data_IF_385365321865
#
_entry.id   IF_385365321865
#
_cell.length_a   1.000
_cell.length_b   1.000
_cell.length_c   1.000
_cell.angle_alpha   90.00
_cell.angle_beta   90.00
_cell.angle_gamma   90.00
#
_symmetry.space_group_name_H-M   'P 1'
#
loop_
_entity.id
_entity.type
_entity.pdbx_description
1 polymer ?
#
# COMPACT_ATOMS: atom_id res chain seq x y z
N UNK A 1 -11.28 5.50 20.71
CA UNK A 1 -10.91 4.50 20.58
C UNK A 1 -10.41 4.57 19.01
N UNK A 2 -10.80 4.64 17.99
CA UNK A 2 -10.92 4.66 16.32
C UNK A 2 -9.92 5.23 16.31
N UNK A 3 -9.43 6.56 16.58
CA UNK A 3 -8.14 7.37 16.25
C UNK A 3 -6.96 6.65 16.46
N UNK A 4 -6.65 5.74 17.20
CA UNK A 4 -5.05 4.84 17.76
C UNK A 4 -5.15 3.62 16.37
N UNK A 5 -6.07 3.50 15.93
CA UNK A 5 -6.08 2.34 14.56
C UNK A 5 -6.05 2.40 13.42
N UNK A 6 -6.51 3.63 12.66
CA UNK A 6 -6.96 3.97 11.42
C UNK A 6 -6.37 3.95 10.82
N UNK A 7 -4.55 3.57 11.13
CA UNK A 7 -3.40 3.65 9.63
C UNK A 7 -3.71 2.21 9.59
N UNK A 8 -4.04 1.33 10.73
CA UNK A 8 -3.66 -0.14 10.21
C UNK A 8 -5.29 -0.52 9.54
N UNK A 9 -6.40 0.09 9.53
CA UNK A 9 -7.24 -0.10 9.25
C UNK A 9 -7.46 0.00 7.57
N UNK A 10 -6.68 1.50 7.45
CA UNK A 10 -6.61 1.92 5.80
C UNK A 10 -5.39 0.82 5.18
N UNK A 11 -4.27 0.41 5.62
CA UNK A 11 -3.20 -0.40 5.36
C UNK A 11 -4.42 -1.78 4.92
N UNK A 12 -4.95 -2.35 5.88
CA UNK A 12 -5.89 -3.40 5.42
C UNK A 12 -6.57 -3.53 4.18
N UNK A 13 -7.49 -2.07 4.03
CA UNK A 13 -7.93 -1.84 3.17
C UNK A 13 -7.53 -2.12 1.96
N UNK A 14 -6.58 -1.25 1.94
CA UNK A 14 -5.41 -1.30 1.13
C UNK A 14 -4.77 -2.68 0.20
N UNK A 15 -4.59 -3.39 1.35
CA UNK A 15 -3.71 -4.78 1.43
C UNK A 15 -4.73 -5.40 0.14
N UNK A 16 -5.96 -4.99 0.98
CA UNK A 16 -7.18 -6.06 -0.18
C UNK A 16 -6.73 -5.71 -1.72
N UNK A 17 -7.00 -4.00 -2.11
CA UNK A 17 -6.67 -3.91 -3.56
C UNK A 17 -5.32 -4.29 -3.76
N UNK A 18 -4.27 -4.56 -3.23
CA UNK A 18 -3.09 -5.40 -3.72
C UNK A 18 -3.10 -6.44 -4.07
N UNK A 19 -3.78 -7.37 -2.99
CA UNK A 19 -4.25 -8.52 -3.11
C UNK A 19 -5.14 -8.84 -4.46
N UNK A 20 -6.18 -8.25 -5.14
CA UNK A 20 -6.84 -8.35 -5.79
C UNK A 20 -5.97 -7.98 -7.33
N UNK A 21 -4.79 -7.25 -7.34
CA UNK A 21 -3.86 -6.87 -8.24
C UNK A 21 -2.87 -8.06 -8.39
N UNK A 22 -2.69 -8.65 -7.19
CA UNK A 22 -2.13 -10.23 -7.65
C UNK A 22 -2.63 -11.15 -7.82
N UNK A 23 -3.95 -11.42 -7.53
CA UNK A 23 -4.57 -12.34 -8.48
C UNK A 23 -4.81 -12.16 -9.73
N UNK A 24 -5.05 -10.95 -9.97
CA UNK A 24 -4.99 -10.79 -11.64
C UNK A 24 -3.66 -10.92 -12.27
N UNK A 25 -2.55 -10.47 -11.61
CA UNK A 25 -1.28 -10.28 -12.42
C UNK A 25 -0.89 -11.98 -12.15
N UNK A 26 -1.54 -12.92 -11.51
CA UNK A 26 -1.13 -14.70 -11.02
C UNK A 26 -2.13 -14.84 -12.60
N UNK A 27 -2.96 -14.40 -12.75
CA UNK A 27 -3.92 -15.44 -13.93
C UNK A 27 -3.43 -14.97 -15.48
N UNK A 28 -2.98 -13.37 -15.72
CA UNK A 28 -2.49 -12.47 -16.50
C UNK A 28 -0.90 -12.52 -16.93
N UNK A 29 -0.06 -12.62 -16.04
CA UNK A 29 1.60 -12.34 -17.15
C UNK A 29 1.79 -13.51 -17.28
N UNK A 30 2.53 -13.44 -17.97
CA UNK A 30 3.46 -14.59 -19.20
C UNK A 30 4.82 -14.43 -18.18
N UNK A 31 5.07 -15.36 -17.79
CA UNK A 31 6.59 -15.79 -16.97
C UNK A 31 6.55 -16.13 -15.61
N UNK A 32 7.38 -16.93 -14.93
CA UNK A 32 7.25 -18.07 -13.63
C UNK A 32 7.54 -16.75 -12.71
N UNK A 33 7.24 -17.31 -11.41
CA UNK A 33 7.30 -16.67 -10.45
C UNK A 33 6.33 -15.04 -10.26
N UNK A 34 5.23 -14.71 -11.22
CA UNK A 34 4.29 -13.95 -11.06
C UNK A 34 3.19 -13.96 -10.36
N UNK A 35 3.02 -15.64 -9.94
CA UNK A 35 1.79 -16.18 -9.10
C UNK A 35 2.51 -15.37 -7.50
N UNK A 36 3.95 -15.14 -7.37
CA UNK A 36 3.84 -14.78 -6.11
C UNK A 36 3.57 -13.30 -5.84
N UNK A 37 3.56 -12.34 -6.87
CA UNK A 37 2.55 -10.80 -6.53
C UNK A 37 1.53 -11.19 -5.39
N UNK A 38 0.98 -12.25 -5.49
CA UNK A 38 -0.72 -12.92 -4.39
C UNK A 38 -0.55 -12.20 -3.34
N UNK A 39 0.95 -12.69 -2.73
CA UNK A 39 1.89 -11.92 -1.23
C UNK A 39 2.50 -10.61 -1.38
N UNK A 40 3.43 -10.54 -2.02
CA UNK A 40 3.93 -9.40 -2.30
C UNK A 40 3.65 -7.77 -2.76
N UNK A 41 1.82 -7.22 -3.23
CA UNK A 41 1.33 -6.81 -3.73
C UNK A 41 0.34 -6.49 -2.24
N UNK A 42 0.21 -7.19 -1.80
CA UNK A 42 -0.72 -6.94 -0.43
C UNK A 42 -0.04 -6.55 1.01
N UNK A 43 1.04 -7.04 0.81
CA UNK A 43 2.29 -6.55 1.85
C UNK A 43 2.40 -5.27 1.23
N UNK A 44 2.78 -4.83 0.48
CA UNK A 44 3.85 -3.48 0.03
C UNK A 44 2.69 -2.32 0.15
N UNK A 45 0.99 -2.62 0.17
CA UNK A 45 0.00 -2.18 -0.10
C UNK A 45 -0.39 -1.95 1.40
N UNK A 46 0.25 -2.85 1.94
CA UNK A 46 -0.05 -2.47 4.07
C UNK A 46 1.03 -1.60 3.95
N UNK A 47 2.27 -1.95 4.03
CA UNK A 47 3.13 -1.07 4.76
C UNK A 47 3.09 0.22 4.35
N UNK A 48 2.66 0.87 2.90
CA UNK A 48 2.52 1.85 2.66
C UNK A 48 1.75 2.79 2.75
N UNK A 49 0.47 2.15 2.99
CA UNK A 49 -0.84 2.99 3.71
C UNK A 49 -0.64 2.98 4.94
N UNK A 50 -0.13 2.07 5.71
CA UNK A 50 -0.53 2.66 7.26
C UNK A 50 0.88 3.44 7.64
N UNK A 51 1.91 3.55 6.45
CA UNK A 51 3.27 4.46 6.93
C UNK A 51 2.56 5.86 6.48
N UNK A 52 1.87 5.98 5.33
CA UNK A 52 1.66 7.42 4.80
C UNK A 52 0.72 7.85 5.72
N UNK A 53 -1.06 6.85 5.83
CA UNK A 53 -2.00 7.30 6.71
C UNK A 53 -1.23 8.07 8.45
N UNK A 54 -0.67 7.06 8.63
CA UNK A 54 -0.21 7.38 10.11
C UNK A 54 0.99 8.53 10.04
N UNK A 55 1.62 8.95 9.10
CA UNK A 55 2.82 10.10 9.21
C UNK A 55 1.79 11.04 9.17
N UNK A 56 1.05 11.54 8.20
CA UNK A 56 -0.07 12.38 6.75
C UNK A 56 -1.16 12.60 7.93
N UNK A 57 -1.63 12.04 8.51
CA UNK A 57 -3.18 12.06 9.02
C UNK A 57 -2.87 11.63 10.68
N UNK A 58 -2.61 10.93 11.43
CA UNK A 58 -2.59 10.76 12.37
C UNK A 58 -1.85 11.90 13.12
N UNK A 59 -0.35 11.48 12.97
CA UNK A 59 0.69 12.35 13.27
C UNK A 59 0.59 13.46 13.98
N UNK A 60 0.00 14.22 12.32
CA UNK A 60 -0.38 15.62 11.97
C UNK A 60 -1.89 16.02 13.14
N UNK A 61 -2.76 15.16 13.18
CA UNK A 61 -4.16 15.23 13.57
C UNK A 61 -5.02 16.18 12.85
N UNK A 62 -4.75 15.17 11.23
CA UNK A 62 -5.54 16.58 10.07
C UNK A 62 -6.96 15.71 10.28
N UNK A 63 -7.73 15.94 9.59
CA UNK A 63 -9.04 15.85 8.98
C UNK A 63 -9.60 16.18 8.05
N UNK A 64 -8.37 16.65 6.84
CA UNK A 64 -8.11 17.26 5.86
C UNK A 64 -8.48 16.06 4.72
N UNK A 65 -9.67 16.40 3.80
CA UNK A 65 -9.72 15.51 2.65
C UNK A 65 -8.64 15.71 1.78
N UNK A 66 -8.34 16.94 1.43
CA UNK A 66 -6.68 17.24 0.83
C UNK A 66 -5.41 16.09 0.78
N UNK A 67 -5.85 16.38 2.02
CA UNK A 67 -4.24 15.45 2.51
C UNK A 67 -4.51 14.17 2.88
N UNK A 68 -6.09 13.33 2.94
CA UNK A 68 -6.17 12.00 2.45
C UNK A 68 -6.20 11.83 1.05
N UNK A 69 -6.32 12.38 0.18
CA UNK A 69 -5.76 12.54 -1.54
C UNK A 69 -4.71 12.48 -1.21
N UNK A 70 -3.73 13.32 -0.75
CA UNK A 70 -2.58 13.40 -1.03
C UNK A 70 -2.37 11.09 -0.29
N UNK A 71 -2.50 10.76 1.03
CA UNK A 71 -2.30 9.56 1.56
C UNK A 71 -2.77 8.38 0.30
N UNK A 72 -3.76 9.06 -0.38
CA UNK A 72 -4.49 7.70 -1.15
C UNK A 72 -3.22 7.69 -2.53
N UNK A 73 -3.06 9.01 -3.31
CA UNK A 73 -2.00 9.16 -4.13
C UNK A 73 -0.50 8.47 -4.02
N UNK A 74 0.00 8.63 -3.00
CA UNK A 74 1.28 8.54 -1.85
C UNK A 74 1.14 6.77 -2.23
N UNK A 75 0.48 6.40 -1.10
CA UNK A 75 0.13 4.92 -1.45
C UNK A 75 -0.39 3.81 -2.33
N UNK A 76 -0.89 4.57 -3.42
CA UNK A 76 -1.04 3.92 -4.51
C UNK A 76 0.06 4.02 -5.18
N UNK A 77 1.18 5.05 -5.46
CA UNK A 77 2.14 5.11 -6.58
C UNK A 77 2.99 4.45 -5.48
N UNK A 78 3.26 4.32 -4.35
CA UNK A 78 4.57 4.04 -3.43
C UNK A 78 4.61 2.27 -3.17
N UNK A 79 3.52 1.74 -3.17
CA UNK A 79 3.39 0.78 -3.00
C UNK A 79 3.78 -0.16 -4.04
N UNK A 80 4.06 -0.17 -5.30
CA UNK A 80 4.43 -0.30 -6.57
C UNK A 80 5.64 -1.04 -6.27
N UNK A 81 6.59 0.47 -5.97
CA UNK A 81 8.49 0.31 -6.04
C UNK A 81 8.36 -0.08 -4.78
N UNK A 82 7.70 -0.51 -3.60
CA UNK A 82 8.08 -1.54 -2.22
C UNK A 82 7.79 -2.36 -2.90
N UNK A 83 7.09 -3.30 -3.94
CA UNK A 83 6.31 -4.89 -4.02
C UNK A 83 7.08 -5.16 -4.74
N UNK A 84 8.23 -4.11 -5.48
CA UNK A 84 9.13 -4.99 -6.86
C UNK A 84 10.32 -4.61 -5.23
N UNK A 85 10.73 -3.62 -4.77
CA UNK A 85 11.67 -3.96 -4.16
C UNK A 85 11.91 -5.55 -3.43
N UNK A 86 10.25 -5.66 -2.62
CA UNK A 86 10.24 -7.05 -1.75
C UNK A 86 10.10 -8.20 -2.64
N UNK A 87 9.72 -8.05 -3.48
CA UNK A 87 9.99 -9.05 -4.31
C UNK A 87 11.35 -9.63 -5.38
N UNK A 88 12.23 -8.29 -5.37
CA UNK A 88 13.58 -8.57 -5.94
C UNK A 88 14.81 -9.19 -4.51
N UNK A 89 14.28 -8.61 -3.53
CA UNK A 89 15.17 -9.09 -2.15
C UNK A 89 15.05 -10.36 -1.74
N UNK A 90 13.55 -10.91 -2.30
CA UNK A 90 13.03 -11.96 -1.38
C UNK A 90 13.43 -13.13 -2.65
N UNK A 91 13.47 -12.75 -3.91
CA UNK A 91 13.88 -13.72 -4.79
C UNK A 91 15.77 -13.92 -4.83
N UNK A 92 16.23 -13.01 -4.57
CA UNK A 92 17.89 -12.93 -4.46
C UNK A 92 18.46 -13.82 -2.54
N UNK A 93 17.75 -13.27 -1.84
CA UNK A 93 17.99 -14.91 -0.74
C UNK A 93 17.78 -16.04 -0.44
N UNK A 94 15.84 -16.37 -1.65
CA UNK A 94 15.85 -17.82 -1.81
C UNK A 94 17.03 -18.33 -2.45
N UNK A 95 17.58 -17.62 -3.76
CA UNK A 95 18.69 -18.25 -4.54
C UNK A 95 19.80 -18.25 -3.66
N UNK A 96 20.16 -17.58 -2.98
CA UNK A 96 20.82 -17.98 -1.87
C UNK A 96 21.24 -19.53 -0.95
N UNK A 97 20.17 -19.06 -0.37
CA UNK A 97 19.84 -20.43 0.51
C UNK A 97 19.79 -21.72 -0.22
N UNK A 98 19.16 -22.02 -1.72
CA UNK A 98 19.01 -22.72 -2.45
C UNK A 98 20.13 -23.33 -3.29
N UNK A 99 21.29 -22.03 -2.66
CA UNK A 99 22.72 -23.07 -3.68
C UNK A 99 22.89 -22.56 -5.37
N UNK A 100 21.88 -22.02 -5.94
CA UNK A 100 21.66 -22.07 -7.69
C UNK A 100 22.53 -21.59 -7.78
N UNK A 101 23.59 -22.02 -8.79
CA UNK A 101 24.60 -21.60 -9.26
C UNK A 101 24.02 -20.33 -10.53
N UNK A 102 22.96 -20.00 -10.57
CA UNK A 102 22.31 -18.67 -11.21
C UNK A 102 22.34 -17.67 -10.67
N UNK A 103 23.25 -17.24 -9.66
CA UNK A 103 23.69 -15.94 -9.00
C UNK A 103 23.75 -14.60 -10.36
N UNK A 104 24.85 -14.86 -10.89
CA UNK A 104 24.86 -13.84 -11.94
C UNK A 104 23.98 -12.97 -12.83
N UNK A 105 22.61 -14.17 -12.81
CA UNK A 105 21.44 -13.86 -13.65
C UNK A 105 20.31 -12.82 -12.75
N UNK A 106 20.63 -12.99 -11.30
CA UNK A 106 20.03 -12.17 -10.46
C UNK A 106 20.64 -10.54 -10.03
N UNK A 107 19.23 -10.21 -9.90
CA UNK A 107 19.61 -8.63 -9.31
C UNK A 107 20.23 -8.24 -8.15
N UNK A 108 21.04 -8.61 -7.51
CA UNK A 108 21.93 -8.24 -6.40
C UNK A 108 21.51 -7.30 -5.09
N UNK A 109 21.13 -7.28 -4.12
CA UNK A 109 20.45 -6.42 -3.26
C UNK A 109 20.64 -4.80 -2.99
N UNK A 110 22.01 -4.83 -3.74
CA UNK A 110 22.35 -3.40 -4.03
C UNK A 110 21.49 -2.44 -4.99
N UNK A 111 21.26 -3.36 -6.05
CA UNK A 111 21.23 -2.72 -7.31
C UNK A 111 19.49 -2.98 -7.15
N UNK A 112 18.85 -3.89 -6.21
CA UNK A 112 17.29 -3.86 -6.28
C UNK A 112 16.74 -2.81 -6.11
N UNK A 113 16.96 -1.79 -5.24
CA UNK A 113 16.15 -0.30 -5.78
C UNK A 113 15.84 0.17 -6.82
N UNK A 114 16.92 0.30 -7.61
CA UNK A 114 17.09 0.73 -8.64
C UNK A 114 16.20 0.08 -9.93
N UNK A 115 16.24 -1.08 -9.80
CA UNK A 115 15.63 -2.33 -10.60
C UNK A 115 14.06 -2.10 -10.49
N UNK A 116 13.87 -1.90 -8.71
CA UNK A 116 11.92 -2.06 -8.59
C UNK A 116 11.68 -0.56 -8.94
N UNK A 117 12.62 0.53 -9.17
CA UNK A 117 11.87 1.75 -9.53
C UNK A 117 11.79 1.67 -10.94
N UNK A 118 12.67 0.98 -12.25
CA UNK A 118 12.65 0.49 -13.11
C UNK A 118 11.12 -0.29 -13.59
N UNK A 119 10.91 -1.20 -12.38
CA UNK A 119 9.67 -2.16 -12.77
C UNK A 119 8.66 -1.38 -12.28
N UNK A 120 8.60 -0.89 -11.27
CA UNK A 120 7.19 -0.09 -10.55
C UNK A 120 6.76 1.02 -11.79
N UNK A 121 7.15 1.60 -12.43
CA UNK A 121 7.18 2.58 -14.11
C UNK A 121 6.06 1.88 -14.57
N UNK A 122 6.65 0.85 -15.07
CA UNK A 122 5.97 -0.36 -15.99
C UNK A 122 4.92 -0.63 -15.04
N UNK A 123 4.96 -1.49 -14.25
CA UNK A 123 3.58 -1.40 -13.14
C UNK A 123 2.69 -0.33 -12.95
N UNK A 124 3.14 1.00 -12.91
CA UNK A 124 2.23 1.74 -12.82
C UNK A 124 1.76 2.57 -14.03
N UNK A 125 2.13 2.00 -15.63
CA UNK A 125 1.17 2.60 -16.47
C UNK A 125 0.18 1.67 -16.44
N UNK A 126 0.25 0.11 -16.17
CA UNK A 126 -0.86 -0.55 -16.46
C UNK A 126 -1.73 -1.04 -15.34
N UNK A 127 -1.30 -0.85 -13.76
CA UNK A 127 -2.28 -0.67 -12.56
C UNK A 127 -1.92 -0.11 -11.74
N UNK A 128 -1.37 1.55 -12.09
CA UNK A 128 -0.88 2.47 -11.56
C UNK A 128 -2.88 3.67 -11.03
N UNK A 129 -3.28 3.22 -12.20
CA UNK A 129 -5.03 4.29 -12.65
C UNK A 129 -5.61 2.81 -11.10
N UNK A 130 -5.49 1.79 -11.37
CA UNK A 130 -6.55 1.22 -10.03
C UNK A 130 -5.57 0.97 -8.70
N UNK A 131 -5.05 1.38 -8.31
CA UNK A 131 -4.08 1.26 -7.10
C UNK A 131 -4.34 3.11 -6.40
N UNK A 132 -4.05 3.80 -7.58
CA UNK A 132 -4.19 5.18 -6.78
C UNK A 132 -5.81 5.30 -6.70
N UNK A 133 -6.59 5.49 -7.81
CA UNK A 133 -7.79 5.73 -7.72
C UNK A 133 -8.57 5.47 -6.57
N UNK A 134 -8.21 4.01 -6.21
CA UNK A 134 -8.52 2.86 -5.42
C UNK A 134 -7.98 3.42 -3.80
N UNK A 135 -6.90 3.72 -3.55
CA UNK A 135 -6.01 4.46 -2.35
C UNK A 135 -6.85 5.96 -2.11
N UNK A 136 -7.19 6.55 -3.24
CA UNK A 136 -7.88 8.07 -3.01
C UNK A 136 -9.35 7.68 -2.58
N UNK A 137 -10.12 6.65 -3.05
CA UNK A 137 -11.59 6.46 -2.75
C UNK A 137 -11.68 6.01 -1.40
N UNK A 138 -10.43 4.97 -0.86
CA UNK A 138 -10.49 4.34 0.64
C UNK A 138 -10.01 5.50 1.64
N UNK A 139 -9.31 6.34 1.30
CA UNK A 139 -8.47 7.35 1.78
C UNK A 139 -9.91 8.22 2.30
N UNK A 140 -10.67 8.81 1.46
CA UNK A 140 -11.62 9.35 1.65
C UNK A 140 -12.80 9.18 2.20
N UNK A 141 -12.68 7.65 1.87
CA UNK A 141 -14.22 7.04 2.98
C UNK A 141 -13.66 7.00 4.29
N UNK A 142 -12.61 6.33 4.32
CA UNK A 142 -12.15 6.47 5.59
C UNK A 142 -11.75 8.21 6.47
N UNK A 143 -11.68 9.19 6.22
CA UNK A 143 -11.72 10.36 6.62
C UNK A 143 -13.47 10.72 6.63
N UNK A 144 -14.51 10.20 5.54
CA UNK A 144 -15.46 10.77 5.36
C UNK A 144 -16.10 10.08 7.05
N UNK A 145 -15.85 8.52 7.31
CA UNK A 145 -16.30 8.44 8.70
C UNK A 145 -15.45 8.59 10.13
N UNK A 146 -14.66 8.74 9.66
CA UNK A 146 -14.07 9.54 11.08
C UNK A 146 -14.50 11.37 11.40
N UNK A 147 -14.54 12.16 10.21
CA UNK A 147 -15.41 13.44 10.66
C UNK A 147 -16.81 13.19 11.29
N UNK A 148 -17.98 12.33 10.45
CA UNK A 148 -19.11 11.67 10.87
C UNK A 148 -18.81 11.28 12.89
N UNK A 149 -17.84 10.52 13.05
CA UNK A 149 -18.05 9.84 14.01
C UNK A 149 -17.42 11.00 15.40
N UNK A 150 -16.66 12.12 14.74
CA UNK A 150 -16.20 13.13 15.69
C UNK A 150 -17.72 14.21 16.15
N UNK A 151 -18.20 14.46 14.71
CA UNK A 151 -19.23 15.60 14.85
C UNK A 151 -20.29 15.10 15.68
N UNK A 152 -20.36 13.31 15.84
CA UNK A 152 -21.55 13.07 16.65
C UNK A 152 -21.43 13.03 18.36
N UNK A 153 -19.97 12.53 18.62
CA UNK A 153 -19.72 12.72 19.56
C UNK A 153 -19.87 13.70 20.13
N UNK A 154 -19.47 15.04 19.25
CA UNK A 154 -19.63 16.35 19.88
C UNK A 154 -21.15 17.11 20.17
N UNK A 155 -22.19 16.52 19.34
CA UNK A 155 -23.59 16.55 20.01
C UNK A 155 -24.00 16.05 21.01
N UNK A 156 -23.61 15.02 21.59
CA UNK A 156 -23.78 14.16 22.44
C UNK A 156 -23.03 15.24 23.82
N UNK A 157 -21.93 15.31 23.37
CA UNK A 157 -21.05 16.04 25.20
C UNK A 157 -22.18 17.82 25.20
N UNK A 158 -22.62 18.15 24.56
CA UNK A 158 -23.22 19.32 24.14
C UNK A 158 -25.02 19.14 25.00
N UNK A 159 -25.53 17.93 24.50
CA UNK A 159 -27.06 17.58 25.16
C UNK A 159 -26.97 17.57 27.15
N UNK A 160 -25.95 16.61 26.98
CA UNK A 160 -25.38 16.44 28.68
C UNK A 160 -25.00 17.53 29.52
N UNK A 161 -24.77 19.00 28.31
CA UNK A 161 -24.09 20.01 29.32
C UNK A 161 -25.16 21.38 29.50
N UNK A 162 -26.54 21.27 28.50
CA UNK A 162 -28.02 21.95 28.79
C UNK A 162 -28.69 21.67 29.78
#
# INVERSE_FOLDING_TARGET
>A
MIKKYQHIIYGLLFAFIGLLVGIQLTITAIGDGYYRFIFFAPIAGFLSGTLFWYLIIMRKNSNNYALAIIVGVLTGTVSHWLCWSIFLVVGYIEALLSGSESHDSLISPLFAPLAAFSYSLFSLLFYGLYTVIGGIILALLLMHKILKLNTTTQWDINIYRS
#
